data_IF_154915855771
#
_entry.id   IF_154915855771
#
_cell.length_a   1.000
_cell.length_b   1.000
_cell.length_c   1.000
_cell.angle_alpha   90.00
_cell.angle_beta   90.00
_cell.angle_gamma   90.00
#
_symmetry.space_group_name_H-M   'P 1'
#
loop_
_entity.id
_entity.type
_entity.pdbx_description
1 polymer ?
#
# COMPACT_ATOMS: atom_id res chain seq x y z
N UNK A 1 -91.05 7.84 25.85
CA UNK A 1 -90.95 7.41 24.60
C UNK A 1 -89.37 8.00 23.82
N UNK A 2 -88.22 6.91 24.03
CA UNK A 2 -87.10 6.93 23.39
C UNK A 2 -86.22 6.05 22.59
N UNK A 3 -86.05 6.29 21.69
CA UNK A 3 -85.01 5.13 20.90
C UNK A 3 -83.33 5.71 20.78
N UNK A 4 -83.09 4.56 21.44
CA UNK A 4 -81.14 4.34 21.10
C UNK A 4 -80.61 4.73 20.23
N UNK A 5 -79.79 5.51 20.15
CA UNK A 5 -79.31 4.88 19.07
C UNK A 5 -77.62 4.84 19.39
N UNK A 6 -77.18 3.52 19.38
CA UNK A 6 -75.95 2.87 19.42
C UNK A 6 -74.87 3.41 18.06
N UNK A 7 -74.03 3.98 18.59
CA UNK A 7 -72.85 4.32 17.41
C UNK A 7 -71.91 3.40 17.75
N UNK A 8 -71.90 3.14 15.99
CA UNK A 8 -70.88 1.55 15.74
C UNK A 8 -69.29 2.41 15.37
N UNK A 9 -68.28 2.35 16.35
CA UNK A 9 -67.46 2.96 15.68
C UNK A 9 -66.65 1.56 15.05
N UNK A 10 -66.32 1.88 13.54
CA UNK A 10 -65.78 1.00 12.69
C UNK A 10 -64.44 1.73 13.11
N UNK A 11 -63.29 0.59 13.72
CA UNK A 11 -61.86 0.97 13.64
C UNK A 11 -61.36 0.56 11.76
N UNK A 12 -61.11 1.51 11.30
CA UNK A 12 -59.91 1.29 10.11
C UNK A 12 -58.46 1.40 10.56
N UNK A 13 -57.92 -0.34 10.46
CA UNK A 13 -56.57 -0.56 10.74
C UNK A 13 -55.99 -0.20 9.39
N UNK A 14 -55.60 1.09 9.01
CA UNK A 14 -54.52 1.15 8.31
C UNK A 14 -53.08 0.84 8.25
N UNK A 15 -52.96 -0.71 7.57
CA UNK A 15 -51.67 -1.57 7.63
C UNK A 15 -50.73 -1.05 6.93
N UNK A 16 -49.67 -0.41 7.47
CA UNK A 16 -48.71 0.62 6.97
C UNK A 16 -47.52 -0.51 6.45
N UNK A 17 -47.41 -1.44 5.18
CA UNK A 17 -46.38 -2.21 5.01
C UNK A 17 -45.48 -0.99 4.52
N UNK A 18 -44.16 -1.01 5.88
CA UNK A 18 -43.25 -0.56 5.52
C UNK A 18 -42.37 -1.44 4.30
N UNK A 19 -42.26 -0.94 3.14
CA UNK A 19 -41.26 -1.67 2.22
C UNK A 19 -39.79 -1.48 2.53
N UNK A 20 -39.39 -3.14 3.28
CA UNK A 20 -37.88 -2.93 3.40
C UNK A 20 -36.97 -3.04 1.85
N UNK A 21 -36.56 -2.13 1.70
CA UNK A 21 -35.75 -2.34 0.51
C UNK A 21 -35.05 -3.57 0.46
N UNK A 22 -35.46 -4.60 -0.13
CA UNK A 22 -34.15 -5.96 -0.51
C UNK A 22 -33.34 -5.28 -0.71
N UNK A 23 -31.89 -5.21 -0.47
CA UNK A 23 -30.67 -5.31 -0.41
C UNK A 23 -30.30 -6.17 -1.31
N UNK A 24 -30.80 -5.69 -2.89
CA UNK A 24 -30.25 -6.87 -3.77
C UNK A 24 -29.05 -6.88 -3.85
N UNK A 25 -28.57 -8.62 -3.03
CA UNK A 25 -26.76 -9.10 -3.31
C UNK A 25 -26.78 -8.87 -4.90
N UNK A 26 -25.90 -8.04 -5.02
CA UNK A 26 -25.04 -7.43 -5.94
C UNK A 26 -24.48 -8.24 -6.29
N UNK A 27 -23.93 -8.96 -7.81
CA UNK A 27 -23.19 -10.05 -8.00
C UNK A 27 -22.11 -10.39 -7.15
N UNK A 28 -21.90 -11.30 -6.92
CA UNK A 28 -20.87 -11.64 -5.95
C UNK A 28 -19.09 -11.99 -6.84
N UNK A 29 -19.07 -10.78 -6.77
CA UNK A 29 -17.76 -10.02 -7.03
C UNK A 29 -16.68 -11.49 -6.83
N UNK A 30 -15.25 -10.54 -7.40
CA UNK A 30 -14.45 -12.11 -7.30
C UNK A 30 -14.16 -11.87 -5.91
N UNK A 31 -13.94 -13.19 -5.23
CA UNK A 31 -13.47 -13.15 -3.66
C UNK A 31 -12.46 -13.51 -3.48
N UNK A 32 -11.07 -13.05 -3.11
CA UNK A 32 -9.66 -13.52 -2.76
C UNK A 32 -9.27 -13.97 -1.50
N UNK A 33 -8.52 -14.63 -0.89
CA UNK A 33 -8.28 -14.62 -0.06
C UNK A 33 -7.13 -13.11 0.25
N UNK A 34 -7.16 -12.59 1.60
CA UNK A 34 -6.19 -11.18 1.30
C UNK A 34 -4.96 -11.62 1.09
N UNK A 35 -4.55 -12.69 1.96
CA UNK A 35 -3.02 -12.50 2.14
C UNK A 35 -2.51 -13.11 0.52
N UNK A 36 -3.19 -13.33 -0.54
CA UNK A 36 -3.15 -13.78 -1.61
C UNK A 36 -3.03 -12.54 -2.57
N UNK A 37 -3.30 -12.03 -2.44
CA UNK A 37 -3.96 -10.28 -3.09
C UNK A 37 -2.52 -9.66 -2.24
N UNK A 38 -2.17 -9.98 -1.06
CA UNK A 38 -1.17 -8.89 -0.30
C UNK A 38 -0.20 -9.98 0.11
N UNK A 39 0.61 -10.85 -0.59
CA UNK A 39 1.61 -11.17 -0.09
C UNK A 39 2.83 -10.81 0.57
N UNK A 40 3.20 -11.43 1.20
CA UNK A 40 4.32 -10.79 2.15
C UNK A 40 3.68 -9.86 3.53
N UNK A 41 2.94 -9.17 3.18
CA UNK A 41 2.31 -8.04 3.98
C UNK A 41 2.19 -8.92 5.46
N UNK A 42 1.30 -10.03 5.77
CA UNK A 42 1.24 -10.68 6.92
C UNK A 42 2.41 -10.60 7.73
N UNK A 43 3.31 -11.29 7.30
CA UNK A 43 5.06 -11.46 7.71
C UNK A 43 5.41 -10.13 7.76
N UNK A 44 5.33 -8.72 7.14
CA UNK A 44 6.01 -7.92 7.45
C UNK A 44 5.28 -6.67 8.60
N UNK A 45 3.86 -7.19 8.62
CA UNK A 45 3.52 -6.36 9.87
C UNK A 45 3.62 -7.15 11.08
N UNK A 46 4.31 -8.09 11.59
CA UNK A 46 4.85 -9.16 12.36
C UNK A 46 6.25 -8.38 13.07
N UNK A 47 6.62 -7.72 11.94
CA UNK A 47 7.92 -7.28 12.43
C UNK A 47 7.60 -5.64 12.83
N UNK A 48 8.32 -5.55 14.50
CA UNK A 48 7.66 -4.90 15.16
C UNK A 48 8.08 -3.20 14.74
N UNK A 49 7.03 -2.34 15.14
CA UNK A 49 6.86 -0.93 13.83
C UNK A 49 8.16 -0.38 13.71
N UNK A 50 9.12 -0.43 15.11
CA UNK A 50 10.09 0.61 14.90
C UNK A 50 10.99 0.05 14.37
N UNK A 51 11.15 -1.57 14.36
CA UNK A 51 12.41 -2.16 13.28
C UNK A 51 11.83 -1.93 11.74
N UNK A 52 10.50 -1.79 11.67
CA UNK A 52 9.89 -1.35 9.92
C UNK A 52 9.76 0.02 9.43
N UNK A 53 10.42 0.57 10.57
CA UNK A 53 9.51 1.96 10.50
C UNK A 53 10.26 3.06 9.15
N UNK A 54 11.20 2.67 8.60
CA UNK A 54 11.98 2.98 7.18
C UNK A 54 11.72 1.89 6.13
N UNK A 55 10.59 1.43 6.08
CA UNK A 55 10.67 0.66 4.74
C UNK A 55 8.85 0.55 5.00
N UNK A 56 8.49 0.61 3.83
CA UNK A 56 7.02 0.88 3.22
C UNK A 56 6.62 0.03 2.04
N UNK A 57 5.63 -1.00 2.81
CA UNK A 57 5.32 -1.55 1.63
C UNK A 57 3.76 -0.92 0.83
N UNK A 58 3.68 -1.22 -0.94
CA UNK A 58 2.96 -0.62 -1.63
C UNK A 58 2.58 -1.72 -2.14
N UNK A 59 1.27 -1.86 -2.63
CA UNK A 59 0.59 -3.01 -3.69
C UNK A 59 -0.04 -1.91 -4.38
N UNK A 60 -0.25 -2.49 -6.00
CA UNK A 60 -1.09 -1.74 -6.87
C UNK A 60 -1.66 -3.70 -7.87
N UNK A 61 -2.85 -2.88 -7.94
CA UNK A 61 -3.80 -3.74 -9.07
C UNK A 61 -3.42 -3.68 -10.27
N UNK A 62 -3.45 -4.40 -11.15
CA UNK A 62 -2.55 -4.68 -12.65
C UNK A 62 -3.73 -5.25 -13.36
N UNK A 63 -4.07 -5.22 -14.73
CA UNK A 63 -4.79 -5.93 -15.88
C UNK A 63 -3.96 -5.41 -16.71
N UNK A 64 -3.47 -6.80 -17.62
CA UNK A 64 -2.55 -7.22 -18.92
C UNK A 64 -1.22 -5.98 -18.86
N UNK A 65 -0.64 -5.63 -17.43
CA UNK A 65 0.44 -4.82 -17.12
C UNK A 65 0.51 -3.91 -17.12
N UNK A 66 -0.62 -3.20 -16.74
CA UNK A 66 -1.30 -1.70 -16.75
C UNK A 66 -1.76 -1.46 -15.42
N UNK A 67 -2.09 -0.59 -14.71
CA UNK A 67 -2.92 -0.32 -13.34
C UNK A 67 -4.33 -0.74 -13.96
N UNK A 68 -5.09 -1.53 -13.05
CA UNK A 68 -6.71 -1.83 -13.28
C UNK A 68 -7.32 -0.51 -13.05
N UNK A 69 -7.88 -0.12 -13.88
CA UNK A 69 -8.76 1.46 -13.89
C UNK A 69 -10.30 0.71 -13.94
N UNK A 70 -11.13 1.79 -12.90
CA UNK A 70 -12.50 1.29 -12.30
C UNK A 70 -12.77 -0.16 -11.51
N UNK A 71 -11.72 -0.49 -11.05
CA UNK A 71 -12.12 -1.81 -10.09
C UNK A 71 -12.19 -1.44 -8.88
N UNK A 72 -13.25 -1.66 -8.11
CA UNK A 72 -13.82 -1.40 -6.58
C UNK A 72 -13.23 -2.48 -5.76
N UNK A 73 -12.69 -2.33 -4.76
CA UNK A 73 -12.28 -3.47 -3.57
C UNK A 73 -13.02 -3.30 -2.33
N UNK A 74 -13.09 -4.19 -1.63
CA UNK A 74 -13.55 -3.99 0.09
C UNK A 74 -12.93 -5.59 0.51
N UNK A 75 -12.58 -5.31 1.73
CA UNK A 75 -12.27 -6.46 2.86
C UNK A 75 -13.41 -6.84 3.21
N UNK A 76 -13.63 -8.02 3.18
CA UNK A 76 -14.30 -9.08 3.95
C UNK A 76 -14.16 -9.58 4.78
N UNK A 77 -14.27 -9.19 6.04
CA UNK A 77 -14.05 -10.16 7.58
C UNK A 77 -15.04 -11.10 7.63
N UNK A 78 -14.79 -12.14 8.54
CA UNK A 78 -15.42 -13.36 8.75
C UNK A 78 -17.10 -13.05 9.29
N UNK A 79 -17.11 -12.02 9.92
CA UNK A 79 -18.51 -11.75 10.27
C UNK A 79 -19.51 -11.07 8.91
N UNK A 80 -19.08 -11.21 7.69
CA UNK A 80 -19.61 -10.16 6.84
C UNK A 80 -19.50 -8.94 7.14
N UNK A 81 -18.73 -8.11 7.76
CA UNK A 81 -18.39 -6.92 7.71
C UNK A 81 -17.45 -6.51 6.63
N UNK A 82 -17.81 -5.39 5.83
CA UNK A 82 -16.97 -4.58 4.65
C UNK A 82 -16.53 -3.97 4.83
N UNK A 83 -15.09 -3.61 4.63
CA UNK A 83 -14.55 -2.10 4.82
C UNK A 83 -13.96 -1.81 3.40
N UNK A 84 -14.18 -0.57 2.98
CA UNK A 84 -13.66 -0.16 1.69
C UNK A 84 -11.92 -0.73 1.47
N UNK A 85 -11.60 -1.02 0.32
CA UNK A 85 -10.14 -0.82 -0.64
C UNK A 85 -9.73 0.47 -1.14
N UNK A 86 -9.93 1.74 -1.19
CA UNK A 86 -9.36 2.51 -2.07
C UNK A 86 -8.34 2.03 -3.49
N UNK A 87 -8.50 2.37 -4.14
CA UNK A 87 -7.44 2.08 -5.06
C UNK A 87 -7.26 3.40 -5.66
N UNK A 88 -6.03 4.06 -6.23
CA UNK A 88 -5.75 5.03 -6.96
C UNK A 88 -6.16 4.50 -8.69
N UNK A 89 -6.95 5.37 -9.19
CA UNK A 89 -7.27 5.11 -10.74
C UNK A 89 -5.52 5.57 -11.66
N UNK A 90 -5.14 5.76 -11.47
CA UNK A 90 -3.92 6.22 -11.93
C UNK A 90 -3.04 5.80 -11.82
N UNK A 91 -2.50 5.18 -10.62
CA UNK A 91 -1.38 4.26 -11.05
C UNK A 91 -2.00 2.58 -10.08
N UNK A 92 -3.07 2.48 -10.08
CA UNK A 92 -3.70 1.09 -9.67
C UNK A 92 -3.37 0.77 -8.16
N UNK A 93 -2.66 1.73 -7.21
CA UNK A 93 -2.27 1.78 -6.06
C UNK A 93 -3.70 1.35 -5.13
N UNK A 94 -3.23 0.68 -4.09
CA UNK A 94 -4.22 0.17 -2.89
C UNK A 94 -3.66 1.48 -2.08
N UNK A 95 -4.95 2.57 -1.98
CA UNK A 95 -4.04 3.69 -0.69
C UNK A 95 -4.63 3.24 0.81
N UNK A 96 -5.37 1.86 0.85
CA UNK A 96 -5.36 1.26 2.15
C UNK A 96 -4.86 -0.35 2.15
N UNK A 97 -4.26 -0.57 3.23
CA UNK A 97 -4.02 -2.16 2.92
C UNK A 97 -4.88 -2.47 4.58
N UNK A 98 -4.86 -4.13 4.51
CA UNK A 98 -5.68 -4.78 5.92
C UNK A 98 -4.48 -4.83 6.72
N UNK A 99 -4.52 -4.71 8.24
CA UNK A 99 -3.77 -4.85 9.11
C UNK A 99 -3.62 -6.16 9.73
N UNK A 100 -2.41 -6.46 10.66
CA UNK A 100 -2.37 -7.53 10.82
C UNK A 100 -3.53 -8.77 11.39
N UNK A 101 -4.15 -8.00 12.20
CA UNK A 101 -5.86 -8.77 13.02
C UNK A 101 -6.48 -9.62 11.74
N UNK A 102 -6.89 -8.30 10.95
CA UNK A 102 -7.61 -8.61 9.70
C UNK A 102 -6.60 -10.15 8.88
N UNK A 103 -5.23 -10.24 8.55
CA UNK A 103 -5.28 -10.79 7.86
C UNK A 103 -4.75 -12.20 8.41
N UNK A 104 -5.09 -12.28 9.68
CA UNK A 104 -4.33 -13.45 11.01
C UNK A 104 -5.86 -13.77 10.59
N UNK A 105 -6.83 -13.42 11.24
CA UNK A 105 -8.43 -13.83 10.79
C UNK A 105 -9.03 -13.81 9.32
N UNK A 106 -7.86 -14.19 8.54
CA UNK A 106 -8.10 -15.03 6.96
C UNK A 106 -9.03 -13.83 6.32
N UNK A 107 -9.21 -12.56 6.24
CA UNK A 107 -10.15 -11.91 5.77
C UNK A 107 -9.87 -12.36 4.02
N UNK A 108 -10.81 -11.87 3.40
CA UNK A 108 -10.64 -11.91 1.93
C UNK A 108 -10.98 -10.38 0.93
N UNK A 109 -10.85 -10.51 0.04
CA UNK A 109 -10.99 -8.94 -0.80
C UNK A 109 -12.08 -9.27 -2.03
N UNK A 110 -13.03 -8.80 -1.94
CA UNK A 110 -13.85 -8.67 -2.83
C UNK A 110 -13.82 -7.59 -3.77
N UNK A 111 -13.87 -8.17 -4.82
CA UNK A 111 -14.22 -6.84 -6.00
C UNK A 111 -14.64 -6.81 -7.01
N UNK A 112 -15.24 -5.51 -7.74
CA UNK A 112 -16.65 -5.81 -8.09
C UNK A 112 -16.04 -6.37 -9.89
N UNK A 113 -15.77 -7.09 -10.09
CA UNK A 113 -15.28 -7.55 -11.31
C UNK A 113 -16.33 -9.05 -11.48
N UNK A 114 -15.80 -9.33 -13.15
CA UNK A 114 -16.67 -10.85 -12.99
C UNK A 114 -15.75 -11.80 -12.36
N UNK A 115 -15.62 -12.68 -12.01
CA UNK A 115 -14.86 -14.05 -11.36
C UNK A 115 -13.95 -14.64 -12.20
N UNK A 116 -14.42 -14.38 -13.65
CA UNK A 116 -13.03 -14.67 -14.87
C UNK A 116 -12.29 -13.75 -15.33
N UNK A 117 -12.24 -12.69 -14.46
CA UNK A 117 -11.32 -11.68 -14.66
C UNK A 117 -10.00 -11.92 -14.26
N UNK A 118 -9.20 -11.46 -14.68
CA UNK A 118 -7.82 -12.15 -14.54
C UNK A 118 -6.82 -10.60 -13.85
N UNK A 119 -6.75 -10.76 -12.94
CA UNK A 119 -5.59 -9.82 -12.19
C UNK A 119 -4.09 -9.81 -11.54
N UNK A 120 -3.64 -8.85 -12.15
CA UNK A 120 -1.94 -9.26 -10.95
C UNK A 120 -1.87 -8.07 -10.28
N UNK A 121 -1.37 -8.68 -9.36
CA UNK A 121 -1.03 -7.21 -8.01
C UNK A 121 1.05 -7.42 -8.27
N UNK A 122 0.95 -6.02 -8.19
CA UNK A 122 3.20 -5.57 -8.25
C UNK A 122 2.84 -5.50 -6.46
N UNK A 123 3.70 -5.49 -5.95
CA UNK A 123 4.91 -5.17 -4.61
C UNK A 123 5.67 -4.64 -4.94
N UNK A 124 5.80 -3.67 -4.42
CA UNK A 124 7.04 -2.20 -4.18
C UNK A 124 7.43 -2.08 -3.03
N UNK A 125 8.94 -2.50 -2.70
CA UNK A 125 9.36 -1.86 -1.31
C UNK A 125 9.96 -0.49 -1.57
N UNK A 126 9.67 0.55 -0.64
CA UNK A 126 9.47 1.89 -0.66
C UNK A 126 10.54 2.36 0.63
N UNK A 127 11.50 3.35 0.90
CA UNK A 127 12.28 3.84 1.72
C UNK A 127 10.88 5.07 2.67
N UNK A 128 10.72 4.45 3.54
CA UNK A 128 9.70 5.72 4.17
C UNK A 128 10.31 7.42 4.18
N UNK A 129 10.69 7.51 3.27
CA UNK A 129 11.44 9.20 2.90
C UNK A 129 10.52 9.53 2.04
N UNK A 130 10.76 11.34 2.32
CA UNK A 130 10.18 12.11 1.75
C UNK A 130 10.89 12.62 0.66
N UNK A 131 10.31 12.77 -0.48
CA UNK A 131 10.73 14.16 -1.82
C UNK A 131 11.49 15.06 -0.95
N UNK A 132 12.91 15.17 -1.47
CA UNK A 132 13.19 16.93 -0.32
C UNK A 132 14.37 17.31 -1.75
N UNK A 133 15.13 17.94 -1.30
CA UNK A 133 16.29 18.77 -2.47
C UNK A 133 17.52 18.20 -1.82
N UNK A 134 17.40 17.65 -0.41
CA UNK A 134 18.82 17.60 0.63
C UNK A 134 17.87 16.25 1.36
N UNK A 135 19.16 15.47 1.61
CA UNK A 135 19.13 14.49 2.69
C UNK A 135 20.53 14.20 3.30
N UNK A 136 20.35 14.04 4.82
CA UNK A 136 21.14 13.55 5.58
C UNK A 136 22.33 12.17 5.05
N UNK A 137 23.06 12.27 4.49
CA UNK A 137 23.88 10.99 4.19
C UNK A 137 23.75 9.69 4.74
N UNK A 138 24.08 10.21 6.48
CA UNK A 138 23.81 9.27 7.61
C UNK A 138 22.56 8.42 7.53
N UNK A 139 21.64 9.10 7.36
CA UNK A 139 19.88 8.89 7.71
C UNK A 139 19.98 7.88 6.46
N UNK A 140 20.20 8.36 5.42
CA UNK A 140 19.71 7.67 3.95
C UNK A 140 20.63 6.40 3.84
N UNK A 141 22.00 6.27 4.62
CA UNK A 141 22.23 4.71 4.72
C UNK A 141 21.96 3.98 5.97
N UNK A 142 21.48 4.61 7.28
CA UNK A 142 20.25 3.80 8.14
C UNK A 142 18.89 3.52 7.75
N UNK A 143 18.62 4.03 6.06
CA UNK A 143 17.26 3.93 5.85
C UNK A 143 17.61 2.27 5.22
N UNK A 144 18.66 2.41 4.24
CA UNK A 144 19.45 0.99 4.16
C UNK A 144 19.43 -0.24 4.51
N UNK A 145 20.09 0.17 5.55
CA UNK A 145 20.48 -0.69 6.07
C UNK A 145 19.13 -1.11 7.05
N UNK A 146 18.51 -0.72 7.69
CA UNK A 146 17.25 -1.24 8.28
C UNK A 146 16.41 -1.20 7.94
N UNK A 147 16.10 -1.48 6.64
CA UNK A 147 14.90 -1.19 5.35
C UNK A 147 15.23 -3.11 5.02
N UNK A 148 16.34 -3.55 4.91
CA UNK A 148 17.56 -4.72 4.69
C UNK A 148 16.99 -5.60 6.20
N UNK A 149 17.23 -5.13 6.82
CA UNK A 149 17.06 -5.55 8.32
C UNK A 149 15.40 -6.19 8.55
N UNK A 150 14.91 -5.46 8.32
CA UNK A 150 12.93 -5.77 8.38
C UNK A 150 12.78 -6.45 7.00
N UNK A 151 13.37 -6.55 5.90
CA UNK A 151 12.80 -7.40 4.79
C UNK A 151 13.48 -8.79 5.12
N UNK A 152 14.67 -8.82 5.86
CA UNK A 152 15.21 -10.09 6.41
C UNK A 152 14.52 -10.89 7.07
N UNK A 153 13.88 -10.31 8.21
CA UNK A 153 13.24 -10.59 8.87
C UNK A 153 12.22 -11.12 9.30
N UNK A 154 11.03 -10.33 8.16
CA UNK A 154 9.78 -10.43 7.30
C UNK A 154 10.14 -11.77 6.61
N UNK A 155 10.97 -12.09 5.62
CA UNK A 155 11.38 -12.98 4.95
C UNK A 155 11.35 -14.59 5.47
N UNK A 156 12.06 -14.56 7.22
CA UNK A 156 12.02 -15.85 7.89
C UNK A 156 13.46 -16.57 7.20
N UNK A 157 12.78 -17.92 7.33
CA UNK A 157 13.70 -18.96 6.50
C UNK A 157 14.28 -18.56 5.37
N UNK A 158 13.42 -17.92 4.15
CA UNK A 158 13.57 -17.30 3.16
C UNK A 158 14.66 -16.02 2.93
N UNK A 159 15.23 -15.41 3.85
CA UNK A 159 15.95 -14.25 4.11
C UNK A 159 16.56 -14.73 2.77
N UNK A 160 17.49 -15.34 2.69
CA UNK A 160 18.46 -15.73 1.80
C UNK A 160 17.90 -15.51 0.20
N UNK A 161 16.87 -15.58 -0.35
CA UNK A 161 16.41 -15.27 -1.43
C UNK A 161 15.45 -14.16 -1.57
N UNK A 162 15.79 -13.17 -0.31
CA UNK A 162 15.05 -11.96 -0.41
C UNK A 162 15.81 -10.53 -0.98
N UNK A 163 15.18 -9.58 -1.47
CA UNK A 163 16.11 -8.78 -2.49
C UNK A 163 17.05 -8.19 -1.38
N UNK A 164 18.13 -7.52 -1.45
CA UNK A 164 18.89 -6.66 -0.82
C UNK A 164 19.02 -5.15 -1.56
N UNK A 165 18.65 -4.09 -0.83
CA UNK A 165 18.94 -2.82 -1.47
C UNK A 165 19.82 -2.56 -1.11
N UNK A 166 20.70 -1.52 -1.95
CA UNK A 166 22.18 -1.23 -1.78
C UNK A 166 22.21 0.13 -2.03
N UNK A 167 20.96 1.31 -2.12
CA UNK A 167 21.09 2.25 -2.11
C UNK A 167 19.79 3.28 -2.60
N UNK A 168 19.61 4.34 -2.59
CA UNK A 168 18.92 5.29 -2.32
C UNK A 168 18.30 5.45 -3.79
N UNK A 169 17.35 6.05 -4.92
CA UNK A 169 17.52 6.26 -5.98
C UNK A 169 15.97 7.53 -6.33
N UNK A 170 17.00 8.49 -6.99
CA UNK A 170 15.80 9.73 -6.87
C UNK A 170 14.87 9.93 -8.47
N UNK A 171 13.96 9.68 -8.10
CA UNK A 171 13.64 9.82 -9.57
C UNK A 171 13.13 11.35 -10.27
N UNK A 172 13.73 11.30 -11.02
CA UNK A 172 13.38 13.05 -11.89
C UNK A 172 14.42 14.00 -11.28
N UNK A 173 15.03 13.57 -10.34
CA UNK A 173 16.08 14.68 -9.69
C UNK A 173 17.46 15.14 -10.86
N UNK A 174 17.39 14.07 -11.73
CA UNK A 174 18.52 14.59 -13.20
C UNK A 174 19.48 14.74 -12.63
N UNK A 175 20.42 15.12 -11.75
CA UNK A 175 21.31 15.18 -11.04
C UNK A 175 21.54 15.23 -9.63
N UNK A 176 22.50 14.97 -9.00
CA UNK A 176 23.38 15.52 -7.71
C UNK A 176 24.48 15.02 -7.31
N UNK A 177 24.88 15.51 -6.17
CA UNK A 177 26.31 15.15 -5.35
C UNK A 177 25.91 15.09 -4.14
N UNK A 178 27.41 14.49 -3.60
CA UNK A 178 27.55 14.14 -1.85
C UNK A 178 28.44 15.48 -1.48
N UNK A 179 28.37 15.53 -0.14
CA UNK A 179 29.17 16.78 0.22
C UNK A 179 29.55 16.10 1.42
N UNK A 180 30.84 16.46 1.49
CA UNK A 180 31.55 15.81 2.84
C UNK A 180 31.79 17.18 3.48
N UNK A 181 32.35 16.46 4.71
CA UNK A 181 33.00 17.36 6.21
C UNK A 181 33.94 18.33 5.90
N UNK A 182 35.07 18.06 5.33
CA UNK A 182 35.96 18.85 4.63
C UNK A 182 35.81 19.92 3.73
N UNK A 183 34.44 19.71 3.36
CA UNK A 183 34.10 20.91 1.98
C UNK A 183 34.09 20.22 0.78
N UNK A 184 34.31 19.00 0.40
CA UNK A 184 34.52 18.46 -0.66
C UNK A 184 33.40 17.94 -1.41
N UNK A 185 33.18 17.16 -2.53
CA UNK A 185 32.05 16.88 -2.98
C UNK A 185 31.90 16.04 -4.13
N UNK A 186 31.29 14.81 -4.50
CA UNK A 186 31.62 13.91 -5.34
C UNK A 186 30.20 14.22 -6.08
N UNK A 187 29.88 13.83 -7.11
CA UNK A 187 29.13 13.87 -8.61
C UNK A 187 28.17 12.64 -7.92
N UNK A 188 26.92 12.55 -8.31
CA UNK A 188 26.15 10.77 -7.84
C UNK A 188 25.96 10.15 -9.02
N UNK A 189 26.60 9.17 -9.10
CA UNK A 189 25.95 8.23 -10.34
C UNK A 189 24.84 8.13 -10.92
N UNK A 190 24.64 8.59 -12.10
CA UNK A 190 23.22 8.31 -12.50
C UNK A 190 22.84 7.29 -13.83
N UNK A 191 21.36 6.41 -12.99
CA UNK A 191 21.48 5.50 -14.32
C UNK A 191 19.97 5.59 -14.49
N UNK A 192 19.59 5.32 -16.34
CA UNK A 192 18.08 6.23 -16.45
C UNK A 192 17.42 7.58 -16.09
N UNK A 193 18.83 8.38 -16.29
CA UNK A 193 18.44 9.82 -15.62
C UNK A 193 18.23 9.73 -14.08
N UNK A 194 17.93 9.18 -13.33
CA UNK A 194 17.98 8.75 -11.69
C UNK A 194 19.23 8.64 -10.97
N UNK A 195 19.14 9.97 -10.39
CA UNK A 195 20.53 9.84 -9.49
C UNK A 195 20.18 9.01 -9.10
N UNK A 196 21.44 8.48 -7.90
CA UNK A 196 21.42 7.47 -6.68
C UNK A 196 22.07 7.22 -5.94
N UNK A 197 22.32 7.31 -4.67
CA UNK A 197 22.89 6.93 -3.94
C UNK A 197 23.47 5.62 -3.02
N UNK A 198 24.57 5.25 -2.88
CA UNK A 198 25.16 4.32 -2.50
C UNK A 198 25.70 4.42 -0.74
N UNK A 199 25.73 3.91 0.26
CA UNK A 199 26.32 4.45 1.19
C UNK A 199 27.97 3.84 0.84
N UNK A 200 28.01 2.32 0.62
CA UNK A 200 29.70 2.07 0.36
C UNK A 200 30.51 2.76 -0.33
N UNK A 201 29.87 3.25 -1.21
CA UNK A 201 30.59 4.31 -2.28
C UNK A 201 31.11 6.41 -1.66
N UNK A 202 30.46 6.26 -0.74
CA UNK A 202 30.46 7.28 -0.12
C UNK A 202 30.52 7.74 1.12
N UNK A 203 31.43 6.72 1.80
CA UNK A 203 32.13 6.87 3.20
C UNK A 203 32.28 7.95 3.75
N UNK A 204 32.01 8.37 4.79
CA UNK A 204 31.88 9.72 5.53
C UNK A 204 30.72 11.09 4.92
N UNK A 205 30.41 10.80 4.33
CA UNK A 205 29.76 11.50 3.62
C UNK A 205 28.77 12.44 4.60
N UNK A 206 28.38 13.23 4.17
CA UNK A 206 27.54 14.40 5.35
C UNK A 206 25.94 14.35 4.86
N UNK A 207 26.29 14.96 3.24
CA UNK A 207 25.12 15.11 2.69
C UNK A 207 24.77 15.09 1.73
N UNK A 208 23.52 14.78 1.18
CA UNK A 208 23.01 13.94 -0.86
C UNK A 208 22.43 15.27 -0.95
N UNK A 209 23.16 16.08 -1.98
CA UNK A 209 21.84 17.20 -2.66
C UNK A 209 21.44 17.11 -3.93
N UNK A 210 20.56 16.84 -4.32
CA UNK A 210 20.08 16.95 -5.44
C UNK A 210 19.61 18.31 -6.29
N UNK A 211 19.86 18.20 -8.07
CA UNK A 211 19.93 19.22 -8.76
C UNK A 211 18.20 19.85 -8.61
N UNK A 212 17.63 18.49 -8.63
CA UNK A 212 16.08 19.32 -9.31
C UNK A 212 15.24 18.86 -7.97
N UNK A 213 13.94 18.61 -7.49
CA UNK A 213 13.42 17.78 -6.51
C UNK A 213 12.44 16.72 -7.14
N UNK A 214 12.78 15.50 -6.10
CA UNK A 214 12.34 13.94 -6.90
C UNK A 214 11.26 14.21 -6.84
N UNK A 215 10.66 13.44 -8.18
CA UNK A 215 8.80 13.29 -8.28
C UNK A 215 9.01 12.10 -7.01
N UNK A 216 9.63 11.15 -6.75
CA UNK A 216 9.59 10.18 -5.55
C UNK A 216 10.74 9.68 -5.13
N UNK A 217 11.07 8.72 -4.06
CA UNK A 217 12.39 8.22 -3.64
C UNK A 217 11.92 6.95 -3.53
N UNK A 218 12.80 5.99 -4.14
CA UNK A 218 12.71 4.56 -4.10
C UNK A 218 14.12 4.16 -4.18
N UNK A 219 14.31 2.88 -3.65
CA UNK A 219 15.15 1.94 -3.37
C UNK A 219 15.77 1.51 -4.61
N UNK A 220 17.59 1.96 -4.48
CA UNK A 220 18.22 1.53 -5.61
C UNK A 220 18.59 -0.24 -5.46
N UNK A 221 18.11 -1.03 -6.41
CA UNK A 221 18.66 -2.55 -6.19
C UNK A 221 19.53 -3.17 -7.10
N UNK A 222 20.48 -3.39 -6.87
CA UNK A 222 21.74 -3.67 -8.13
C UNK A 222 21.25 -4.53 -9.28
N UNK A 223 19.85 -5.41 -8.91
CA UNK A 223 20.16 -6.92 -10.35
C UNK A 223 19.12 -6.01 -11.35
N UNK A 224 18.79 -4.58 -11.54
CA UNK A 224 18.74 -4.09 -12.53
C UNK A 224 19.81 -3.64 -13.44
#
# INVERSE_FOLDING_TARGET
MSPNRRAALAAVFLALAVAVPSLTLADAGKLVPAGKVFPFLEAFLKVPAAERARLRVTYSLQQGGRPATGVKAALVESGGARTPLPIDAATGRFERLPTLAQLEAKAQVAFDVPSSSKFGVGMDLNPALKPAMEYDAQELAVTVKDSNAAIRKAAGAMALMAPTMTGIAFAKAETGRVEFPDGSSRPLPVIDGMPYYRPEQFEGAMRVRLGKMPASVGFYDKKK
#
